data_IF_691889580560
#
_entry.id   IF_691889580560
#
_cell.length_a   1.000
_cell.length_b   1.000
_cell.length_c   1.000
_cell.angle_alpha   90.00
_cell.angle_beta   90.00
_cell.angle_gamma   90.00
#
_symmetry.space_group_name_H-M   'P 1'
#
loop_
_entity.id
_entity.type
_entity.pdbx_description
1 polymer ?
#
# COMPACT_ATOMS: atom_id res chain seq x y z
N UNK A 1 -26.81 6.11 -9.03
CA UNK A 1 -27.79 4.57 -8.91
C UNK A 1 -26.92 3.73 -9.29
N UNK A 2 -25.29 3.81 -8.73
CA UNK A 2 -24.49 2.44 -9.29
C UNK A 2 -23.46 2.03 -7.70
N UNK A 3 -24.88 1.62 -6.80
CA UNK A 3 -23.97 1.09 -5.37
C UNK A 3 -23.32 -0.22 -6.04
N UNK A 4 -21.74 -0.12 -5.93
CA UNK A 4 -21.33 -1.03 -6.12
C UNK A 4 -21.22 -1.84 -5.08
N UNK A 5 -21.59 -3.18 -4.72
CA UNK A 5 -22.02 -3.76 -3.34
C UNK A 5 -20.95 -4.48 -3.47
N UNK A 6 -19.52 -4.22 -3.00
CA UNK A 6 -18.26 -4.78 -2.40
C UNK A 6 -19.13 -5.06 -1.11
N UNK A 7 -19.54 -6.30 -0.58
CA UNK A 7 -19.44 -7.22 0.23
C UNK A 7 -18.03 -7.29 0.85
N UNK A 8 -18.05 -6.92 2.03
CA UNK A 8 -17.16 -6.55 2.95
C UNK A 8 -15.86 -8.22 2.67
N UNK A 9 -14.90 -8.07 1.60
CA UNK A 9 -13.95 -9.48 1.32
C UNK A 9 -12.53 -8.77 2.34
N UNK A 10 -12.49 -9.51 3.36
CA UNK A 10 -11.55 -9.21 4.18
C UNK A 10 -10.09 -9.53 3.14
N UNK A 11 -9.29 -9.00 3.51
CA UNK A 11 -7.53 -9.04 2.90
C UNK A 11 -7.49 -10.57 2.88
N UNK A 12 -7.53 -11.10 1.37
CA UNK A 12 -7.18 -12.63 1.45
C UNK A 12 -6.51 -12.70 0.60
N UNK A 13 -5.78 -13.71 0.47
CA UNK A 13 -5.16 -13.92 -0.83
C UNK A 13 -6.11 -15.16 -2.02
N UNK A 14 -7.53 -15.81 -1.27
CA UNK A 14 -8.23 -16.11 -1.98
C UNK A 14 -8.89 -15.12 -3.25
N UNK A 15 -9.90 -15.86 -3.94
CA UNK A 15 -10.50 -14.81 -4.89
C UNK A 15 -10.74 -13.63 -4.66
N UNK A 16 -10.63 -12.81 -4.89
CA UNK A 16 -10.95 -12.54 -6.65
C UNK A 16 -9.60 -12.60 -7.84
N UNK A 17 -8.62 -13.20 -7.36
CA UNK A 17 -7.49 -13.31 -8.00
C UNK A 17 -7.60 -15.07 -9.19
N UNK A 18 -8.62 -14.80 -9.38
CA UNK A 18 -8.41 -15.79 -10.82
C UNK A 18 -7.94 -15.08 -11.48
N UNK A 19 -7.08 -16.59 -12.83
CA UNK A 19 -5.92 -15.66 -13.94
C UNK A 19 -5.35 -15.34 -13.54
N UNK A 20 -4.48 -15.04 -12.16
CA UNK A 20 -3.45 -14.40 -11.78
C UNK A 20 -2.57 -15.52 -12.15
N UNK A 21 -1.38 -14.74 -12.73
CA UNK A 21 -0.06 -15.78 -13.29
C UNK A 21 0.56 -16.61 -11.93
N UNK A 22 0.71 -18.01 -12.28
CA UNK A 22 1.84 -19.16 -11.40
C UNK A 22 2.86 -18.98 -11.86
N UNK A 23 3.96 -19.05 -10.89
CA UNK A 23 5.43 -19.33 -10.86
C UNK A 23 5.88 -19.45 -12.00
N UNK A 24 5.57 -20.33 -13.33
CA UNK A 24 5.59 -20.36 -14.60
C UNK A 24 5.83 -19.35 -15.11
N UNK A 25 4.78 -18.28 -15.02
CA UNK A 25 4.86 -17.01 -16.52
C UNK A 25 5.90 -16.35 -16.31
N UNK A 26 7.33 -16.68 -15.31
CA UNK A 26 8.41 -16.03 -15.07
C UNK A 26 9.11 -15.96 -16.49
N UNK A 27 9.41 -14.61 -16.84
CA UNK A 27 10.31 -14.53 -17.74
C UNK A 27 11.33 -13.84 -17.27
N UNK A 28 12.68 -15.09 -17.35
CA UNK A 28 14.16 -14.49 -16.93
C UNK A 28 15.24 -15.47 -17.53
N UNK A 29 15.91 -14.92 -17.44
CA UNK A 29 17.68 -15.70 -17.90
C UNK A 29 18.35 -16.49 -16.38
N UNK A 30 18.69 -17.60 -16.77
CA UNK A 30 19.61 -18.43 -15.39
C UNK A 30 20.59 -17.44 -14.68
N UNK A 31 20.59 -16.27 -13.92
CA UNK A 31 20.74 -15.56 -13.46
C UNK A 31 21.26 -16.56 -11.84
N UNK A 32 22.21 -15.93 -11.07
CA UNK A 32 22.01 -16.69 -9.61
C UNK A 32 21.72 -16.08 -8.85
N UNK A 33 21.71 -14.66 -8.96
CA UNK A 33 20.74 -13.64 -8.11
C UNK A 33 19.14 -14.67 -7.43
N UNK A 34 18.78 -13.89 -6.53
CA UNK A 34 17.43 -14.21 -6.57
C UNK A 34 16.74 -13.52 -5.26
N UNK A 35 15.63 -13.82 -6.04
CA UNK A 35 14.04 -12.21 -5.34
C UNK A 35 12.99 -13.68 -4.75
N UNK A 36 13.17 -13.73 -3.68
CA UNK A 36 12.54 -14.96 -2.72
C UNK A 36 11.27 -13.87 -2.06
N UNK A 37 9.85 -14.40 -2.82
CA UNK A 37 8.53 -14.00 -1.86
C UNK A 37 7.99 -15.39 -1.45
N UNK A 38 7.57 -15.46 -0.02
CA UNK A 38 6.88 -15.75 1.12
C UNK A 38 5.50 -16.12 0.60
N UNK A 39 4.79 -15.46 -0.33
CA UNK A 39 3.72 -14.83 -0.93
C UNK A 39 3.08 -14.33 -0.11
N UNK A 40 2.22 -12.37 -0.22
CA UNK A 40 1.96 -12.12 0.59
C UNK A 40 0.74 -11.05 -0.29
N UNK A 41 0.03 -10.32 0.33
CA UNK A 41 -0.33 -9.38 -0.34
C UNK A 41 -0.16 -7.84 0.44
N UNK A 42 0.31 -6.76 -1.02
CA UNK A 42 0.97 -6.11 -0.73
C UNK A 42 -0.48 -5.07 -1.19
N UNK A 43 -0.61 -3.87 -0.46
CA UNK A 43 -1.61 -3.01 -0.27
C UNK A 43 -0.95 -1.50 -0.89
N UNK A 44 -1.68 -0.46 -2.02
CA UNK A 44 -1.56 0.50 -1.53
C UNK A 44 -1.18 1.46 -0.68
N UNK A 45 -0.33 2.18 -0.24
CA UNK A 45 -0.20 3.17 1.05
C UNK A 45 -0.54 3.82 0.78
N UNK A 46 -1.20 4.50 2.37
CA UNK A 46 -1.81 6.42 1.68
C UNK A 46 -0.70 7.05 1.19
N UNK A 47 -1.77 7.98 0.08
CA UNK A 47 -0.55 9.02 -0.19
C UNK A 47 -0.42 10.39 0.22
N UNK A 48 0.52 11.35 0.13
CA UNK A 48 0.11 12.28 1.17
C UNK A 48 -0.22 13.63 0.11
N UNK A 49 -0.60 13.23 -1.25
CA UNK A 49 -1.14 14.19 -2.35
C UNK A 49 -2.65 14.02 -2.28
N UNK A 50 -3.07 13.44 -1.84
CA UNK A 50 -4.37 12.92 -2.02
C UNK A 50 -5.46 12.91 -1.34
N UNK A 51 -6.51 13.20 -1.20
CA UNK A 51 -8.02 13.23 -0.55
C UNK A 51 -8.40 12.21 -0.23
N UNK A 52 -9.50 12.48 1.00
CA UNK A 52 -10.39 11.15 1.37
C UNK A 52 -11.46 11.17 0.25
N UNK A 53 -11.57 11.92 -0.82
CA UNK A 53 -12.62 11.99 -1.66
C UNK A 53 -11.90 11.18 -2.52
N UNK A 54 -10.68 11.03 -2.70
CA UNK A 54 -10.20 10.41 -3.84
C UNK A 54 -9.97 9.52 -3.26
N UNK A 55 -9.69 8.71 -1.80
CA UNK A 55 -9.11 7.74 -1.39
C UNK A 55 -9.94 6.07 -2.05
N UNK A 56 -10.56 6.14 -2.09
CA UNK A 56 -11.02 4.73 -2.82
C UNK A 56 -10.51 4.67 -4.56
N UNK A 57 -10.35 5.77 -4.81
CA UNK A 57 -9.83 5.45 -6.40
C UNK A 57 -8.22 5.73 -6.13
N UNK A 58 -8.02 5.46 -5.53
CA UNK A 58 -6.03 5.16 -5.01
C UNK A 58 -5.74 4.06 -4.18
N UNK A 59 -6.93 3.17 -3.57
CA UNK A 59 -6.66 2.28 -3.47
C UNK A 59 -6.50 0.75 -4.27
N UNK A 60 -5.89 0.10 -3.85
CA UNK A 60 -4.97 -1.36 -4.68
C UNK A 60 -4.23 -2.11 -4.42
N UNK A 61 -4.28 -3.42 -4.45
CA UNK A 61 -3.79 -4.38 -3.74
C UNK A 61 -2.95 -5.20 -5.24
N UNK A 62 -2.32 -5.82 -5.13
CA UNK A 62 -1.09 -6.63 -5.44
C UNK A 62 -1.16 -7.86 -4.60
N UNK A 63 -1.26 -9.22 -5.20
CA UNK A 63 -0.72 -10.61 -4.81
C UNK A 63 0.18 -10.88 -6.18
N UNK A 64 1.43 -10.97 -4.35
CA UNK A 64 2.58 -11.47 -4.88
C UNK A 64 2.67 -12.74 -4.66
N UNK A 65 2.89 -13.76 -5.49
CA UNK A 65 3.11 -15.34 -5.34
C UNK A 65 4.25 -15.50 -4.83
N UNK A 66 4.20 -17.28 -3.70
CA UNK A 66 5.82 -17.15 -3.26
C UNK A 66 6.40 -17.99 -4.44
N UNK A 67 7.54 -18.06 -4.49
CA UNK A 67 8.21 -18.34 -5.62
C UNK A 67 9.77 -17.81 -4.91
N UNK A 68 10.83 -18.37 -5.36
CA UNK A 68 12.41 -17.70 -5.85
C UNK A 68 12.02 -16.84 -7.50
N UNK A 69 12.54 -16.22 -7.70
CA UNK A 69 12.62 -15.63 -9.07
C UNK A 69 14.35 -14.91 -9.37
N UNK A 70 14.83 -15.58 -10.39
CA UNK A 70 16.22 -15.31 -10.57
C UNK A 70 16.65 -13.94 -10.68
N UNK A 71 17.47 -13.12 -10.17
CA UNK A 71 18.04 -12.13 -10.24
C UNK A 71 19.39 -12.11 -10.39
N UNK A 72 19.81 -10.70 -11.66
CA UNK A 72 20.72 -10.25 -12.04
C UNK A 72 22.43 -10.27 -11.07
N UNK A 73 23.19 -11.17 -11.58
CA UNK A 73 24.46 -12.04 -10.80
C UNK A 73 25.71 -10.68 -10.91
N UNK A 74 25.65 -9.88 -12.26
CA UNK A 74 26.34 -9.17 -13.46
C UNK A 74 26.02 -7.71 -13.40
N UNK A 75 26.67 -6.30 -14.07
CA UNK A 75 25.99 -5.53 -14.63
C UNK A 75 24.99 -6.14 -15.47
N UNK A 76 23.53 -5.74 -15.83
CA UNK A 76 22.78 -5.52 -16.71
C UNK A 76 22.28 -4.07 -17.19
N UNK A 77 22.59 -3.73 -18.62
CA UNK A 77 22.40 -2.64 -18.78
C UNK A 77 22.35 -2.95 -20.66
N UNK A 78 21.29 -2.12 -20.95
CA UNK A 78 20.16 -1.96 -21.02
C UNK A 78 18.70 -3.36 -21.25
N UNK A 79 18.26 -3.42 -20.51
CA UNK A 79 16.03 -4.34 -20.52
C UNK A 79 16.77 -5.61 -20.82
N UNK A 80 17.25 -6.28 -20.17
CA UNK A 80 17.12 -7.67 -20.28
C UNK A 80 15.78 -8.31 -20.34
N UNK A 81 14.96 -9.01 -20.59
CA UNK A 81 13.90 -9.51 -20.63
C UNK A 81 13.40 -10.13 -19.37
N UNK A 82 12.46 -9.46 -19.09
CA UNK A 82 11.82 -9.78 -17.30
C UNK A 82 10.16 -9.79 -17.43
N UNK A 83 9.78 -10.55 -16.62
CA UNK A 83 8.65 -10.89 -16.00
C UNK A 83 8.25 -11.76 -14.63
N UNK A 84 7.69 -10.68 -13.66
CA UNK A 84 7.14 -11.42 -12.32
C UNK A 84 5.87 -11.82 -12.83
N UNK A 85 5.61 -12.67 -12.16
CA UNK A 85 4.26 -13.84 -12.16
C UNK A 85 3.37 -12.85 -10.27
N UNK A 86 3.02 -11.88 -11.02
CA UNK A 86 1.97 -10.35 -10.07
C UNK A 86 0.69 -10.21 -10.58
N UNK A 87 -0.43 -10.08 -9.76
CA UNK A 87 -1.09 -9.34 -9.98
C UNK A 87 -1.79 -8.50 -9.25
N UNK A 88 -2.79 -7.39 -10.05
CA UNK A 88 -3.08 -5.60 -9.50
C UNK A 88 -4.41 -6.11 -9.75
N UNK A 89 -4.88 -5.76 -8.59
CA UNK A 89 -6.58 -5.69 -8.07
C UNK A 89 -7.14 -4.05 -7.92
N UNK A 90 -7.46 -3.03 -8.43
CA UNK A 90 -7.73 -1.65 -8.20
C UNK A 90 -9.18 -1.22 -7.71
N UNK A 91 -9.37 -0.48 -7.36
CA UNK A 91 -10.89 -0.08 -7.13
C UNK A 91 -11.65 -0.47 -8.51
N UNK A 92 -12.97 -0.14 -8.16
CA UNK A 92 -13.79 -0.60 -9.21
C UNK A 92 -13.71 -1.81 -9.87
N UNK A 93 -12.64 -3.10 -9.79
CA UNK A 93 -12.26 -4.16 -10.12
C UNK A 93 -11.01 -4.23 -11.23
N UNK A 94 -10.41 -2.58 -11.46
CA UNK A 94 -9.84 -2.84 -12.47
C UNK A 94 -8.73 -4.08 -12.24
N UNK A 95 -8.34 -4.68 -13.32
CA UNK A 95 -6.80 -5.55 -13.06
C UNK A 95 -6.18 -5.53 -14.42
N UNK A 96 -5.03 -4.15 -14.23
CA UNK A 96 -4.43 -4.48 -15.19
C UNK A 96 -3.16 -5.63 -15.02
N UNK A 97 -3.08 -5.85 -16.06
CA UNK A 97 -2.61 -7.72 -16.43
C UNK A 97 -0.67 -7.25 -17.37
N UNK A 98 -0.33 -7.95 -17.32
CA UNK A 98 1.04 -8.30 -17.77
C UNK A 98 0.59 -7.47 -19.56
N UNK A 99 0.99 -6.67 -19.74
CA UNK A 99 0.74 -6.57 -21.74
C UNK A 99 1.46 -7.43 -22.56
N UNK A 100 2.99 -7.09 -21.72
CA UNK A 100 4.14 -7.42 -22.93
C UNK A 100 5.12 -8.34 -21.72
N UNK A 101 6.57 -8.69 -22.26
CA UNK A 101 7.61 -9.18 -21.56
C UNK A 101 8.04 -7.74 -20.92
N UNK A 102 8.20 -7.20 -19.32
CA UNK A 102 9.13 -6.02 -19.17
C UNK A 102 10.29 -6.64 -19.23
N UNK A 103 11.25 -5.17 -18.44
CA UNK A 103 12.78 -5.65 -19.12
C UNK A 103 13.35 -4.92 -17.54
N UNK A 104 14.20 -5.89 -16.95
CA UNK A 104 15.16 -5.94 -15.81
C UNK A 104 16.50 -4.76 -16.17
N UNK A 105 17.07 -4.19 -15.43
CA UNK A 105 18.10 -3.50 -15.42
C UNK A 105 19.03 -3.98 -14.13
N UNK A 106 20.72 -4.29 -13.69
CA UNK A 106 21.04 -4.12 -12.73
C UNK A 106 22.01 -3.55 -12.74
N UNK A 107 22.78 -3.05 -11.76
CA UNK A 107 24.01 -2.35 -11.37
C UNK A 107 24.18 -2.11 -9.86
N UNK A 108 25.59 -2.17 -9.83
CA UNK A 108 26.21 -2.01 -8.36
C UNK A 108 26.62 -0.45 -8.47
N UNK A 109 26.30 -0.40 -7.04
CA UNK A 109 26.56 1.03 -6.66
C UNK A 109 27.28 0.84 -5.38
N UNK A 110 28.69 2.15 -5.21
CA UNK A 110 29.20 2.30 -4.07
C UNK A 110 28.26 2.47 -2.59
N UNK A 111 28.39 1.27 -1.67
CA UNK A 111 27.56 1.70 -0.48
C UNK A 111 28.08 1.85 0.43
N UNK A 112 27.51 2.64 1.66
CA UNK A 112 28.51 2.94 2.96
C UNK A 112 29.21 2.21 3.41
N UNK A 113 30.30 2.94 3.98
CA UNK A 113 31.45 2.16 4.07
C UNK A 113 32.29 1.29 3.49
N UNK A 114 31.97 1.24 1.89
CA UNK A 114 32.82 0.18 1.40
C UNK A 114 32.11 -0.79 0.52
N UNK A 115 30.79 -1.28 1.18
CA UNK A 115 30.58 -2.16 0.58
C UNK A 115 29.73 -2.11 -0.49
N UNK A 116 29.28 -3.04 -1.11
CA UNK A 116 28.06 -2.79 -3.15
C UNK A 116 27.22 -3.04 -2.10
N UNK A 117 26.19 -2.00 -2.85
CA UNK A 117 25.31 -1.99 -2.88
C UNK A 117 24.64 -2.18 -4.70
N UNK A 118 23.36 -3.52 -4.57
CA UNK A 118 22.83 -3.52 -5.77
C UNK A 118 21.54 -3.21 -5.92
N UNK A 119 21.21 -3.11 -6.76
CA UNK A 119 19.83 -2.44 -7.46
C UNK A 119 19.26 -2.69 -8.73
N UNK A 120 18.77 -3.07 -8.22
CA UNK A 120 17.39 -4.20 -9.24
C UNK A 120 16.60 -3.09 -9.65
N UNK A 121 16.41 -2.80 -11.08
CA UNK A 121 15.12 -1.83 -11.33
C UNK A 121 14.60 -2.96 -12.63
N UNK A 122 13.50 -3.73 -11.81
CA UNK A 122 11.76 -3.89 -13.23
C UNK A 122 10.92 -3.24 -13.44
N UNK A 123 10.98 -2.90 -14.61
CA UNK A 123 9.40 -2.60 -15.30
C UNK A 123 8.84 -3.13 -16.31
N UNK A 124 7.34 -3.59 -15.75
CA UNK A 124 6.21 -3.77 -16.67
C UNK A 124 5.58 -3.47 -17.19
N UNK A 125 5.34 -3.32 -18.11
CA UNK A 125 4.05 -2.88 -19.22
C UNK A 125 3.14 -3.28 -19.15
N UNK A 126 1.79 -2.65 -18.64
CA UNK A 126 0.41 -3.38 -18.05
C UNK A 126 -0.91 -2.68 -18.68
N UNK A 127 -1.98 -3.35 -19.05
CA UNK A 127 -3.21 -3.27 -19.04
C UNK A 127 -4.40 -3.74 -18.89
N UNK A 128 -5.25 -2.87 -18.89
CA UNK A 128 -6.65 -3.33 -18.33
C UNK A 128 -7.36 -3.31 -19.62
N UNK A 129 -6.60 -2.99 -20.93
CA UNK A 129 -7.49 -2.66 -21.98
C UNK A 129 -8.62 -1.44 -21.97
N UNK A 130 -8.36 -0.63 -21.04
CA UNK A 130 -9.10 0.87 -21.11
C UNK A 130 -7.63 1.89 -20.99
N UNK A 131 -6.96 1.39 -20.48
CA UNK A 131 -5.76 2.04 -19.83
C UNK A 131 -4.69 1.75 -20.00
N UNK A 132 -3.51 2.28 -20.19
CA UNK A 132 -2.29 1.52 -20.32
C UNK A 132 -1.23 2.12 -18.89
N UNK A 133 -0.46 0.81 -18.06
CA UNK A 133 -0.36 1.62 -16.93
C UNK A 133 1.60 0.53 -17.19
N UNK A 134 2.31 0.89 -16.16
CA UNK A 134 3.71 0.49 -15.55
C UNK A 134 3.38 0.13 -14.28
N UNK A 135 3.77 -0.84 -13.96
CA UNK A 135 4.31 -1.38 -12.63
C UNK A 135 6.59 -1.68 -12.56
N UNK A 136 6.62 -0.81 -11.99
CA UNK A 136 8.11 -1.16 -11.73
C UNK A 136 8.05 -1.80 -9.98
N UNK A 137 9.17 -2.34 -9.70
CA UNK A 137 10.02 -2.97 -8.85
C UNK A 137 11.90 -2.57 -8.52
N UNK A 138 11.86 -1.73 -7.21
CA UNK A 138 12.82 -1.20 -7.29
C UNK A 138 13.75 -2.60 -6.26
N UNK A 139 14.36 -3.27 -6.46
CA UNK A 139 14.65 -3.99 -5.25
C UNK A 139 16.32 -3.82 -5.04
N UNK A 140 16.65 -3.77 -3.97
CA UNK A 140 18.30 -3.33 -3.44
C UNK A 140 18.66 -4.16 -2.52
N UNK A 141 19.74 -4.92 -2.80
CA UNK A 141 20.53 -5.34 -1.17
C UNK A 141 22.04 -5.14 -1.45
N UNK A 142 22.41 -5.33 0.09
CA UNK A 142 24.11 -5.04 0.07
C UNK A 142 24.87 -6.22 0.54
N UNK A 143 25.77 -6.45 -0.29
CA UNK A 143 26.65 -7.54 -0.19
C UNK A 143 27.93 -6.91 0.10
N UNK A 144 29.03 -7.88 0.70
CA UNK A 144 30.21 -7.95 1.38
C UNK A 144 31.77 -7.71 0.07
N UNK A 145 31.08 -7.81 -0.86
CA UNK A 145 31.50 -7.52 -2.54
C UNK A 145 30.53 -8.46 -3.33
N UNK A 146 30.88 -7.12 -4.64
CA UNK A 146 30.44 -7.36 -5.63
C UNK A 146 30.24 -8.82 -6.58
N UNK A 147 31.09 -9.68 -6.20
CA UNK A 147 30.89 -11.02 -6.75
C UNK A 147 30.21 -12.43 -6.03
N UNK A 148 29.48 -11.71 -4.90
CA UNK A 148 28.17 -12.22 -4.50
C UNK A 148 27.10 -12.38 -4.85
N UNK A 149 26.38 -13.40 -5.20
CA UNK A 149 25.31 -12.94 -5.60
C UNK A 149 23.83 -12.74 -4.92
N UNK A 150 23.34 -11.56 -5.15
CA UNK A 150 22.43 -10.67 -4.44
C UNK A 150 21.50 -11.50 -4.17
N UNK A 151 20.89 -11.31 -2.92
CA UNK A 151 19.24 -12.12 -2.43
C UNK A 151 19.02 -10.80 -1.79
N UNK A 152 17.31 -11.20 -2.04
CA UNK A 152 16.78 -10.12 -1.77
C UNK A 152 15.09 -10.56 -1.48
N UNK A 153 14.28 -10.28 -0.32
CA UNK A 153 12.78 -11.06 0.01
C UNK A 153 12.03 -10.32 0.30
N UNK A 154 11.26 -10.41 -0.61
CA UNK A 154 9.92 -9.89 -0.61
C UNK A 154 8.90 -10.91 0.03
N UNK A 155 8.50 -10.06 1.09
CA UNK A 155 7.93 -10.75 2.33
C UNK A 155 6.47 -10.24 2.80
N UNK A 156 5.76 -10.96 3.81
CA UNK A 156 4.78 -9.63 4.35
C UNK A 156 5.54 -8.94 5.18
N UNK A 157 6.94 -8.66 5.72
CA UNK A 157 7.77 -7.92 6.54
C UNK A 157 8.09 -7.05 6.07
N UNK A 158 8.06 -5.26 6.69
CA UNK A 158 7.96 -4.17 6.23
C UNK A 158 9.84 -4.58 6.40
N UNK A 159 10.76 -3.90 5.28
CA UNK A 159 12.28 -3.66 5.41
C UNK A 159 12.24 -1.82 5.32
N UNK A 160 13.56 -1.80 6.51
CA UNK A 160 13.76 -0.10 6.29
C UNK A 160 14.53 0.28 5.30
N UNK A 161 14.37 1.03 4.44
CA UNK A 161 14.79 1.60 3.34
C UNK A 161 15.89 1.94 3.56
N UNK A 162 16.58 1.55 4.81
CA UNK A 162 18.12 2.23 5.02
C UNK A 162 18.93 0.50 5.66
N UNK A 163 17.82 -0.69 5.65
CA UNK A 163 18.72 -1.86 5.78
C UNK A 163 19.42 -2.23 4.91
N UNK A 164 19.67 -3.68 4.74
CA UNK A 164 20.99 -4.25 3.84
C UNK A 164 20.21 -4.63 2.77
N UNK A 165 18.57 -4.77 3.05
CA UNK A 165 17.91 -5.02 1.57
C UNK A 165 16.54 -3.57 1.69
N UNK A 166 16.06 -3.41 0.94
CA UNK A 166 15.19 -2.45 0.51
C UNK A 166 14.13 -3.33 -0.86
N UNK A 167 13.08 -2.77 -0.82
CA UNK A 167 11.93 -3.17 -1.75
C UNK A 167 11.15 -2.24 -1.83
N UNK A 168 10.65 -1.68 -3.31
CA UNK A 168 9.75 -0.45 -3.77
C UNK A 168 9.06 -1.33 -4.94
N UNK A 169 8.03 -1.36 -4.90
CA UNK A 169 6.97 -1.62 -5.51
C UNK A 169 5.95 -0.25 -6.38
N UNK A 170 5.60 0.10 -7.41
CA UNK A 170 4.91 0.60 -7.89
C UNK A 170 3.73 0.21 -9.10
N UNK A 171 2.67 1.11 -9.05
CA UNK A 171 1.86 0.94 -10.22
C UNK A 171 1.88 2.60 -10.66
N UNK A 172 2.27 2.71 -11.99
CA UNK A 172 1.56 4.12 -12.51
C UNK A 172 0.80 4.10 -13.85
N UNK A 173 -0.13 5.17 -13.62
CA UNK A 173 -1.06 5.13 -14.97
C UNK A 173 -0.31 5.80 -16.12
N UNK A 174 -0.08 5.52 -17.55
CA UNK A 174 0.15 6.41 -18.51
C UNK A 174 1.21 5.96 -18.68
N UNK A 175 2.20 6.12 -19.47
CA UNK A 175 3.35 6.07 -19.94
C UNK A 175 4.82 7.23 -19.37
N UNK A 176 5.66 6.74 -18.96
CA UNK A 176 6.80 7.65 -18.70
C UNK A 176 6.90 9.17 -20.14
N UNK A 177 7.43 9.97 -20.19
CA UNK A 177 7.66 10.73 -18.76
C UNK A 177 6.33 11.24 -17.77
N UNK A 178 4.80 11.57 -18.66
CA UNK A 178 4.18 11.85 -18.19
C UNK A 178 2.92 10.64 -17.23
N UNK A 179 3.06 10.55 -15.79
CA UNK A 179 1.95 9.52 -15.45
C UNK A 179 1.37 10.48 -14.51
N UNK A 180 0.03 10.01 -14.96
CA UNK A 180 -1.63 10.47 -14.02
C UNK A 180 -1.72 10.20 -13.19
N UNK A 181 -1.50 9.48 -12.23
CA UNK A 181 -1.44 8.83 -10.86
C UNK A 181 -0.71 7.46 -10.93
N UNK A 182 -0.62 7.38 -9.69
CA UNK A 182 0.77 6.28 -8.93
C UNK A 182 0.51 5.73 -7.80
N UNK A 183 0.55 4.38 -7.81
CA UNK A 183 0.24 3.74 -5.93
C UNK A 183 1.56 3.21 -5.76
N UNK A 184 2.11 3.48 -4.06
CA UNK A 184 2.95 2.74 -3.75
C UNK A 184 2.70 1.77 -3.21
N UNK A 185 2.65 0.70 -3.15
CA UNK A 185 2.60 -0.79 -2.25
C UNK A 185 3.69 -1.13 -1.69
N UNK A 186 2.75 -1.75 -0.08
CA UNK A 186 3.67 -1.99 1.19
C UNK A 186 2.94 -3.67 1.23
N UNK A 187 3.83 -4.48 2.29
CA UNK A 187 2.78 -5.28 2.65
C UNK A 187 1.47 -4.86 3.61
N UNK A 188 0.30 -5.23 3.06
CA UNK A 188 -0.62 -5.22 3.78
C UNK A 188 -0.57 -5.47 4.83
N UNK A 189 -0.27 -6.55 5.72
CA UNK A 189 -0.05 -6.95 7.22
C UNK A 189 0.68 -6.36 8.01
N UNK A 190 1.92 -5.71 7.30
CA UNK A 190 3.17 -5.28 7.92
C UNK A 190 3.42 -6.48 9.17
N UNK A 191 3.91 -7.64 8.83
CA UNK A 191 4.35 -8.86 9.69
C UNK A 191 5.55 -8.00 10.35
N UNK A 192 5.37 -8.24 11.89
CA UNK A 192 6.37 -7.71 12.47
C UNK A 192 6.18 -5.93 12.58
N UNK A 193 5.67 -5.48 11.91
CA UNK A 193 5.15 -3.62 12.06
C UNK A 193 6.23 -2.81 13.16
N UNK A 194 6.88 -2.07 13.04
CA UNK A 194 7.57 -1.55 14.23
C UNK A 194 6.77 -1.56 15.29
N UNK A 195 5.15 -0.72 15.12
CA UNK A 195 4.32 -0.13 16.18
C UNK A 195 2.95 -0.39 15.38
N UNK A 196 1.87 -0.88 16.12
CA UNK A 196 0.68 -0.54 16.01
C UNK A 196 0.44 0.96 16.75
N UNK A 197 -0.91 1.29 16.60
CA UNK A 197 -0.88 2.80 17.42
C UNK A 197 -2.42 2.59 16.76
N UNK A 198 -3.20 2.97 18.02
CA UNK A 198 -4.93 3.32 18.27
C UNK A 198 -4.97 4.91 18.27
N UNK A 199 -6.09 5.30 17.52
CA UNK A 199 -6.12 7.15 18.03
C UNK A 199 -7.94 6.78 18.14
N UNK A 200 -7.90 7.55 19.13
CA UNK A 200 -9.46 7.47 19.28
C UNK A 200 -10.25 8.67 19.72
N UNK A 201 -11.01 9.20 18.44
CA UNK A 201 -11.77 10.17 18.90
C UNK A 201 -13.29 10.27 18.95
N UNK A 202 -13.44 11.20 20.41
CA UNK A 202 -14.68 11.46 20.77
C UNK A 202 -15.18 12.51 20.09
N UNK A 203 -16.62 12.78 20.11
CA UNK A 203 -17.67 13.78 18.91
C UNK A 203 -18.91 13.38 19.75
N UNK A 204 -19.48 14.85 19.39
CA UNK A 204 -20.86 14.97 19.40
C UNK A 204 -21.85 13.97 19.00
N UNK A 205 -22.32 12.77 19.52
CA UNK A 205 -23.36 12.00 18.75
C UNK A 205 -22.42 10.42 18.97
N UNK A 206 -21.17 10.16 19.55
CA UNK A 206 -20.62 9.43 19.19
C UNK A 206 -19.15 9.40 19.58
N UNK A 207 -18.26 7.91 19.63
CA UNK A 207 -16.78 7.47 19.56
C UNK A 207 -16.38 6.79 18.23
N UNK A 208 -14.99 7.42 18.21
CA UNK A 208 -14.22 6.43 16.81
C UNK A 208 -13.04 6.06 17.02
N UNK A 209 -12.68 4.76 17.11
CA UNK A 209 -11.13 4.40 16.80
C UNK A 209 -10.72 3.79 15.69
N UNK A 210 -9.56 4.33 15.55
CA UNK A 210 -8.71 4.02 14.42
C UNK A 210 -7.12 3.50 14.71
N UNK A 211 -6.98 2.14 13.99
CA UNK A 211 -5.85 0.90 13.84
C UNK A 211 -4.88 1.35 13.10
N UNK A 212 -3.57 1.65 13.38
CA UNK A 212 -2.75 1.57 12.17
C UNK A 212 -1.61 0.86 12.49
N UNK A 213 -1.43 0.14 11.46
CA UNK A 213 0.09 -0.66 11.53
C UNK A 213 1.13 0.58 10.82
N UNK A 214 2.07 0.39 11.51
CA UNK A 214 3.27 1.59 11.28
C UNK A 214 4.95 0.38 10.67
N UNK A 215 5.12 1.26 9.69
CA UNK A 215 6.24 0.20 9.60
C UNK A 215 7.48 1.24 9.98
N UNK A 216 8.53 0.88 9.45
CA UNK A 216 10.09 1.58 9.91
C UNK A 216 10.87 2.74 9.44
N UNK A 217 10.54 3.70 9.46
CA UNK A 217 11.14 5.08 9.07
C UNK A 217 12.02 5.78 9.73
N UNK A 218 12.87 6.87 9.47
CA UNK A 218 13.41 7.33 10.34
C UNK A 218 12.46 8.73 10.73
N UNK A 219 11.35 9.15 10.53
CA UNK A 219 10.20 9.22 11.20
C UNK A 219 9.73 8.66 12.38
N UNK A 220 9.54 7.18 12.13
CA UNK A 220 8.84 6.38 12.91
C UNK A 220 7.13 6.49 12.48
N UNK A 221 7.15 7.22 12.30
CA UNK A 221 5.80 7.57 11.69
C UNK A 221 5.20 6.93 9.93
N UNK A 222 5.73 6.18 9.10
CA UNK A 222 5.42 5.89 7.89
C UNK A 222 6.15 4.75 7.94
N UNK A 223 5.59 4.15 6.64
CA UNK A 223 4.79 4.24 5.90
C UNK A 223 3.79 3.37 6.83
N UNK A 224 2.57 3.08 6.74
CA UNK A 224 1.47 3.33 7.47
C UNK A 224 0.33 2.50 6.84
N UNK A 225 -1.03 1.25 7.59
CA UNK A 225 -2.20 1.18 6.70
C UNK A 225 -2.70 1.05 7.99
N UNK A 226 -3.89 1.69 7.35
CA UNK A 226 -5.30 1.61 8.24
C UNK A 226 -6.34 0.04 7.94
N UNK A 227 -5.91 0.08 9.17
CA UNK A 227 -6.23 -1.67 9.39
C UNK A 227 -7.54 -2.10 9.96
N UNK A 228 -8.45 -1.40 10.55
CA UNK A 228 -9.20 -0.99 11.46
C UNK A 228 -10.02 0.06 12.16
N UNK A 229 -11.14 0.20 12.17
CA UNK A 229 -12.12 1.20 12.74
C UNK A 229 -13.48 0.57 13.14
N UNK A 230 -13.68 1.02 14.53
CA UNK A 230 -14.64 0.95 15.20
C UNK A 230 -15.15 1.85 16.02
N UNK A 231 -16.62 1.67 16.73
CA UNK A 231 -17.53 2.94 17.26
C UNK A 231 -18.77 2.82 17.31
N UNK A 232 -19.11 3.97 17.51
CA UNK A 232 -20.47 4.22 17.76
C UNK A 232 -21.21 5.63 17.14
N UNK A 233 -21.82 5.94 16.64
CA UNK A 233 -22.70 7.20 15.86
C UNK A 233 -24.03 6.85 15.47
N UNK A 234 -24.66 7.94 16.62
CA UNK A 234 -25.91 8.76 17.33
C UNK A 234 -26.48 7.18 18.06
N UNK A 235 -25.65 6.15 18.50
CA UNK A 235 -25.85 5.48 19.46
C UNK A 235 -25.71 3.85 18.35
N UNK A 236 -25.64 3.95 17.38
CA UNK A 236 -25.71 2.81 16.46
C UNK A 236 -23.99 2.17 16.40
N UNK A 237 -23.41 1.00 16.79
CA UNK A 237 -22.46 0.60 16.79
C UNK A 237 -21.71 0.45 15.22
N UNK A 238 -20.39 0.45 14.77
CA UNK A 238 -20.03 0.27 13.47
C UNK A 238 -18.63 -0.51 13.95
N UNK A 239 -18.37 -1.38 12.93
CA UNK A 239 -17.15 -2.08 13.12
C UNK A 239 -16.50 -2.00 11.46
N UNK A 240 -15.28 -1.81 11.13
CA UNK A 240 -14.85 -1.79 9.44
C UNK A 240 -13.25 -2.38 9.68
N UNK A 241 -13.08 -3.55 9.21
CA UNK A 241 -11.83 -4.16 8.98
C UNK A 241 -11.72 -3.86 7.19
N UNK A 242 -12.73 -3.71 6.22
CA UNK A 242 -12.45 -4.16 4.63
C UNK A 242 -11.81 -2.84 4.21
N UNK A 243 -10.42 -3.46 3.82
CA UNK A 243 -9.10 -2.78 3.16
C UNK A 243 -10.05 -1.86 2.28
N UNK A 244 -11.27 -1.82 1.31
CA UNK A 244 -11.70 -0.56 0.90
C UNK A 244 -12.42 0.42 1.12
N UNK A 245 -12.88 0.19 2.50
CA UNK A 245 -13.84 1.00 3.48
C UNK A 245 -12.96 2.12 4.43
N UNK A 246 -11.93 1.13 4.51
CA UNK A 246 -10.90 1.91 5.26
C UNK A 246 -9.94 3.59 4.50
N UNK A 247 -10.27 4.42 4.35
CA UNK A 247 -9.18 5.60 3.62
C UNK A 247 -8.02 6.31 4.59
N UNK A 248 -7.36 6.58 4.17
CA UNK A 248 -6.25 6.87 4.90
C UNK A 248 -5.11 8.32 3.83
N UNK A 249 -5.45 9.29 4.34
CA UNK A 249 -4.82 10.24 3.64
C UNK A 249 -3.67 11.19 4.84
N UNK A 250 -2.92 10.34 4.61
CA UNK A 250 -2.08 11.45 5.82
C UNK A 250 -0.93 12.85 5.04
N UNK A 251 -0.24 13.63 6.03
CA UNK A 251 -0.17 14.69 5.38
C UNK A 251 1.34 14.21 5.43
N UNK A 252 2.55 15.16 5.19
CA UNK A 252 3.49 14.72 5.12
C UNK A 252 4.82 13.90 6.55
N UNK A 253 5.15 12.68 6.26
CA UNK A 253 5.56 11.93 7.14
C UNK A 253 4.40 11.66 8.28
N UNK A 254 3.56 11.57 7.46
CA UNK A 254 2.28 11.10 8.68
C UNK A 254 1.42 11.34 10.05
N UNK A 255 2.91 12.57 10.15
CA UNK A 255 2.73 13.47 11.60
C UNK A 255 1.04 13.79 11.77
N UNK A 256 0.31 14.03 10.89
CA UNK A 256 -0.86 14.22 10.77
C UNK A 256 -1.65 13.26 9.92
N UNK A 257 -2.72 13.30 10.12
CA UNK A 257 -3.53 11.68 9.62
C UNK A 257 -4.76 12.16 9.40
N UNK A 258 -5.78 11.79 8.46
CA UNK A 258 -6.56 11.75 8.13
C UNK A 258 -7.50 10.66 7.34
N UNK A 259 -8.30 10.16 8.29
CA UNK A 259 -9.38 8.80 8.41
C UNK A 259 -10.42 8.97 7.71
N UNK A 260 -10.83 8.27 6.65
CA UNK A 260 -12.31 7.97 6.14
C UNK A 260 -12.61 6.50 6.49
N UNK A 261 -14.31 6.29 6.92
CA UNK A 261 -14.73 4.88 7.07
C UNK A 261 -16.05 5.16 6.66
N UNK A 262 -15.81 3.98 5.79
CA UNK A 262 -17.47 3.80 4.61
C UNK A 262 -18.33 2.71 5.66
N UNK A 263 -19.22 3.06 6.03
CA UNK A 263 -20.00 1.98 7.13
C UNK A 263 -20.73 0.40 5.73
N UNK A 264 -20.74 -0.62 6.63
CA UNK A 264 -21.48 -1.34 5.45
C UNK A 264 -23.06 -1.16 5.09
N UNK A 265 -23.27 -0.50 6.30
CA UNK A 265 -25.15 0.34 6.10
C UNK A 265 -24.95 1.47 6.23
N UNK A 266 -25.78 2.72 5.74
CA UNK A 266 -25.56 3.95 6.14
C UNK A 266 -26.53 3.94 7.41
N UNK A 267 -25.59 5.04 8.41
CA UNK A 267 -25.89 5.08 9.68
C UNK A 267 -26.87 6.50 9.71
N UNK A 268 -28.28 6.55 9.90
CA UNK A 268 -29.06 7.66 9.66
C UNK A 268 -28.79 8.38 8.46
N UNK A 269 -28.05 9.19 7.99
CA UNK A 269 -28.37 9.91 6.52
C UNK A 269 -26.72 9.55 5.91
N UNK A 270 -25.95 9.13 6.96
CA UNK A 270 -24.39 9.30 6.60
C UNK A 270 -24.09 7.72 6.22
N UNK A 271 -23.25 8.04 4.94
CA UNK A 271 -22.39 6.62 4.75
C UNK A 271 -21.39 5.99 5.16
N UNK A 272 -20.78 7.44 5.83
CA UNK A 272 -19.26 7.27 6.27
C UNK A 272 -18.94 8.57 7.42
N UNK A 273 -17.83 8.24 7.83
CA UNK A 273 -17.27 9.12 9.02
C UNK A 273 -15.74 9.91 8.38
N UNK A 274 -15.45 10.78 8.26
CA UNK A 274 -13.95 11.85 8.34
C UNK A 274 -13.41 12.19 9.26
N UNK A 275 -12.33 11.91 9.97
CA UNK A 275 -11.90 12.28 10.86
C UNK A 275 -10.97 12.90 10.07
N UNK A 276 -10.47 14.23 10.35
CA UNK A 276 -9.19 14.68 9.83
C UNK A 276 -8.58 15.35 10.82
N UNK A 277 -7.12 15.46 10.50
CA UNK A 277 -6.31 16.36 11.78
C UNK A 277 -5.68 15.74 13.18
N UNK A 278 -5.73 14.13 12.73
CA UNK A 278 -5.88 13.24 14.00
C UNK A 278 -4.24 13.31 13.80
N UNK A 279 -3.37 13.86 14.92
CA UNK A 279 -1.98 13.93 15.49
C UNK A 279 -1.68 13.40 16.92
N UNK A 280 -0.31 12.86 17.19
CA UNK A 280 -0.01 12.29 18.30
C UNK A 280 0.29 13.35 19.24
N UNK A 281 -0.09 13.07 20.26
CA UNK A 281 0.23 14.34 21.48
C UNK A 281 -0.86 15.38 21.16
N UNK A 282 -1.08 15.60 20.50
CA UNK A 282 -2.24 16.82 19.89
C UNK A 282 -3.74 16.97 18.94
N UNK A 283 -4.66 17.54 20.19
CA UNK A 283 -6.11 17.42 20.12
C UNK A 283 -6.81 18.65 19.45
N UNK A 284 -5.95 19.65 19.32
CA UNK A 284 -6.37 20.91 18.33
C UNK A 284 -6.40 20.75 17.17
N UNK A 285 -7.75 21.05 16.38
CA UNK A 285 -7.69 20.97 15.09
C UNK A 285 -7.96 19.53 14.13
N UNK A 286 -8.44 18.84 15.38
CA UNK A 286 -9.14 17.11 14.85
C UNK A 286 -10.55 17.79 14.52
N UNK A 287 -10.88 16.85 13.30
CA UNK A 287 -12.61 17.35 12.78
C UNK A 287 -13.07 15.92 12.46
N UNK A 288 -14.08 15.99 12.94
CA UNK A 288 -15.12 14.51 12.87
C UNK A 288 -16.24 15.34 11.77
N UNK A 289 -16.58 14.74 10.57
CA UNK A 289 -17.53 14.85 9.72
C UNK A 289 -18.41 13.69 9.57
N UNK A 290 -19.76 14.01 9.35
CA UNK A 290 -20.22 12.89 9.07
C UNK A 290 -20.10 12.95 7.23
N UNK A 291 -20.82 11.48 6.23
CA UNK A 291 -20.15 11.96 4.97
C UNK A 291 -21.02 10.87 4.42
N UNK A 292 -21.38 11.24 3.04
CA UNK A 292 -22.03 10.67 2.29
C UNK A 292 -21.27 9.44 1.36
N UNK A 293 -21.40 8.69 0.36
CA UNK A 293 -20.99 7.46 -0.19
C UNK A 293 -19.52 7.81 -0.56
N UNK A 294 -19.48 8.76 -1.12
CA UNK A 294 -18.37 9.30 -2.02
C UNK A 294 -17.51 10.18 -1.18
N UNK A 295 -17.52 10.20 0.14
CA UNK A 295 -16.74 11.13 1.34
C UNK A 295 -17.35 12.65 0.88
N UNK A 296 -18.51 12.68 0.28
CA UNK A 296 -19.17 14.20 0.54
C UNK A 296 -18.83 14.37 1.68
N UNK A 297 -19.30 15.95 2.26
CA UNK A 297 -19.16 16.26 3.76
C UNK A 297 -20.71 16.99 3.66
N UNK A 298 -21.35 15.88 4.87
CA UNK A 298 -23.21 16.18 5.23
C UNK A 298 -23.08 17.21 6.66
N UNK A 299 -22.48 16.94 7.30
CA UNK A 299 -22.56 17.51 8.43
C UNK A 299 -21.36 17.29 9.97
N UNK A 300 -21.28 18.10 10.69
CA UNK A 300 -19.81 18.39 10.94
C UNK A 300 -20.26 18.01 12.53
N UNK A 301 -19.27 17.69 13.33
CA UNK A 301 -19.61 17.08 15.04
C UNK A 301 -18.32 17.59 15.78
N UNK A 302 -19.24 18.26 16.76
CA UNK A 302 -18.09 18.52 17.40
C UNK A 302 -17.16 17.95 18.31
N UNK A 303 -15.90 18.13 18.39
CA UNK A 303 -14.66 16.88 18.88
C UNK A 303 -14.39 17.25 20.10
N UNK A 304 -15.09 16.30 21.08
CA UNK A 304 -14.32 16.79 22.57
C UNK A 304 -12.94 16.24 23.08
N UNK A 305 -12.88 14.69 22.82
CA UNK A 305 -11.23 14.60 22.90
C UNK A 305 -10.45 13.76 22.02
N UNK A 306 -9.41 13.91 21.79
CA UNK A 306 -8.57 12.90 21.01
C UNK A 306 -7.60 12.19 21.60
N UNK A 307 -7.23 11.28 21.71
CA UNK A 307 -6.09 10.54 22.40
C UNK A 307 -5.49 9.63 20.97
N UNK A 308 -4.02 9.70 20.70
CA UNK A 308 -3.21 8.73 20.14
C UNK A 308 -2.07 7.92 21.53
N UNK A 309 -2.15 6.54 21.08
CA UNK A 309 -1.27 6.09 21.87
C UNK A 309 -0.76 4.61 21.51
N UNK A 310 0.16 3.95 21.62
CA UNK A 310 0.59 2.39 21.73
C UNK A 310 -0.57 1.79 21.52
N UNK A 311 -1.19 0.43 20.72
CA UNK A 311 -2.16 -0.56 21.11
C UNK A 311 -1.52 -1.38 21.73
#
# INVERSE_FOLDING_TARGET
DTSSTHTGTPITTEAPWEGCPDASALVADDWAGTLTSTGALWCAEGEESHTLEDGTAHKGQLLVRAGVWPLPDDVVQPDAPYRLPLCVLLDGGAHPDASEVGTISAYPNEGYAGDVRWDWRVTQPMSDGASVWELSLRAQATTADASTPGHVEMSATWTDPWADQHLQVQLQRGTYPSFDAWWSFVPCDFEGAARDETSTVVFDGGEASFQLRIGTSPADTEPAMFVHAEGTLDGTPFVQDDYWKLLYAPAHHHFTRDFGVLFDAPIGSACGLKVKGVAAGYSAGTTVELADCAMGTLEARTVTSTTTGPT
#
